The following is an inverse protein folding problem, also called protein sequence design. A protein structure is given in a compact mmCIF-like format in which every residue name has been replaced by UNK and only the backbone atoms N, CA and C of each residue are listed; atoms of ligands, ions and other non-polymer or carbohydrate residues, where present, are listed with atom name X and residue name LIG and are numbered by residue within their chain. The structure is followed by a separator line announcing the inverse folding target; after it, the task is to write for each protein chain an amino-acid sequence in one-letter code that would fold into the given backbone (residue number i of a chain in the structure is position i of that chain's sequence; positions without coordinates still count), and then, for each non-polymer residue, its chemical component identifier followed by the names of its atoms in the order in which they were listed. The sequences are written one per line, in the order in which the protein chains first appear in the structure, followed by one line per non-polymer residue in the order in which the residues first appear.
data_IF_510974465379
#
_entry.id   IF_510974465379
#
_cell.length_a   1.000
_cell.length_b   1.000
_cell.length_c   1.000
_cell.angle_alpha   90.00
_cell.angle_beta   90.00
_cell.angle_gamma   90.00
#
_symmetry.space_group_name_H-M   'P 1'
#
loop_
_entity.id
_entity.type
_entity.pdbx_description
1 polymer ?
#
# COMPACT_ATOMS: atom_id res chain seq x y z
N UNK A 1 -10.38 -4.05 -3.85
CA UNK A 1 -11.03 -3.18 -2.63
C UNK A 1 -12.14 -2.82 -2.99
N UNK A 2 -13.30 -2.66 -2.58
CA UNK A 2 -13.89 -1.62 -2.51
C UNK A 2 -14.70 -0.95 -3.71
N UNK A 3 -13.69 0.50 -3.77
CA UNK A 3 -13.45 1.19 -4.67
C UNK A 3 -13.23 0.62 -6.35
N UNK A 4 -12.16 0.01 -6.78
CA UNK A 4 -12.05 -1.12 -7.65
C UNK A 4 -13.32 -1.78 -8.18
N UNK A 5 -13.85 -2.35 -6.84
CA UNK A 5 -14.97 -3.54 -7.56
C UNK A 5 -15.90 -2.65 -8.06
N UNK A 6 -16.67 -1.08 -6.72
CA UNK A 6 -17.23 -0.42 -8.04
C UNK A 6 -16.93 0.26 -9.15
N UNK A 7 -15.68 0.88 -9.47
CA UNK A 7 -15.34 1.03 -11.05
C UNK A 7 -15.71 -0.22 -11.71
N UNK A 8 -15.16 -1.41 -11.36
CA UNK A 8 -15.60 -2.77 -12.36
C UNK A 8 -17.10 -2.80 -12.62
N UNK A 9 -17.62 -2.64 -11.64
CA UNK A 9 -19.00 -2.96 -11.30
C UNK A 9 -19.97 -1.81 -12.63
N UNK A 10 -19.42 -0.45 -12.54
CA UNK A 10 -19.46 0.61 -13.42
C UNK A 10 -19.61 0.47 -15.09
N UNK A 11 -18.36 -0.14 -14.91
CA UNK A 11 -18.04 -0.42 -16.65
C UNK A 11 -18.99 -1.55 -17.21
N UNK A 12 -19.72 -2.79 -16.26
CA UNK A 12 -20.90 -3.12 -17.19
C UNK A 12 -22.50 -2.35 -16.79
N UNK A 13 -22.62 -1.56 -16.24
CA UNK A 13 -23.80 -0.64 -16.27
C UNK A 13 -24.54 -1.81 -15.23
N UNK A 14 -25.91 -1.29 -15.69
CA UNK A 14 -27.24 -1.81 -15.11
C UNK A 14 -26.70 -3.34 -15.50
N UNK A 15 -26.25 -4.19 -16.17
CA UNK A 15 -26.10 -5.38 -15.93
C UNK A 15 -24.91 -5.69 -14.95
N UNK A 16 -24.14 -4.99 -14.35
CA UNK A 16 -23.14 -5.29 -13.24
C UNK A 16 -24.07 -4.98 -12.16
N UNK A 17 -24.86 -4.06 -12.08
CA UNK A 17 -26.13 -3.64 -10.55
C UNK A 17 -26.58 -4.93 -10.23
N UNK A 18 -27.77 -5.70 -11.48
CA UNK A 18 -28.41 -6.63 -10.96
C UNK A 18 -27.65 -8.13 -10.46
N UNK A 19 -28.74 -8.83 -9.43
CA UNK A 19 -28.19 -9.58 -8.90
C UNK A 19 -28.05 -10.78 -9.51
N UNK A 20 -28.17 -11.44 -10.29
CA UNK A 20 -27.86 -12.31 -11.28
C UNK A 20 -26.32 -12.37 -11.98
N UNK A 21 -25.74 -11.13 -11.47
CA UNK A 21 -24.49 -10.71 -11.87
C UNK A 21 -23.60 -11.31 -11.18
N UNK A 22 -21.96 -11.51 -11.26
CA UNK A 22 -21.79 -11.81 -10.18
C UNK A 22 -20.58 -10.85 -9.55
N UNK A 23 -20.83 -9.22 -9.81
CA UNK A 23 -20.65 -7.97 -9.84
C UNK A 23 -21.17 -7.79 -8.30
N UNK A 24 -22.58 -7.59 -8.33
CA UNK A 24 -23.25 -7.26 -7.02
C UNK A 24 -22.99 -7.82 -5.93
N UNK A 25 -22.78 -9.01 -5.94
CA UNK A 25 -21.79 -10.22 -5.36
C UNK A 25 -20.73 -9.60 -4.35
N UNK A 26 -19.51 -9.69 -5.40
CA UNK A 26 -18.09 -9.06 -5.27
C UNK A 26 -17.97 -7.82 -4.51
N UNK A 27 -19.19 -6.78 -5.02
CA UNK A 27 -18.94 -5.65 -4.64
C UNK A 27 -19.56 -5.60 -3.36
N UNK A 28 -20.57 -6.66 -2.71
CA UNK A 28 -21.16 -6.19 -1.64
C UNK A 28 -20.23 -6.94 -0.13
N UNK A 29 -19.58 -8.05 -1.08
CA UNK A 29 -18.17 -8.73 -0.50
C UNK A 29 -16.92 -8.57 0.33
N UNK A 30 -16.59 -7.03 -1.23
CA UNK A 30 -15.32 -6.42 -0.97
C UNK A 30 -14.99 -5.69 0.21
N UNK A 31 -16.01 -5.29 0.94
CA UNK A 31 -15.50 -4.49 2.31
C UNK A 31 -15.22 -5.67 3.26
N UNK A 32 -15.85 -6.70 2.83
CA UNK A 32 -15.67 -7.59 4.56
C UNK A 32 -14.22 -8.25 5.14
N UNK A 33 -13.30 -8.15 3.68
CA UNK A 33 -11.43 -8.58 3.99
C UNK A 33 -11.08 -7.13 5.10
N UNK A 34 -12.41 -5.99 4.53
CA UNK A 34 -11.17 -4.96 5.17
C UNK A 34 -11.72 -5.05 6.52
N UNK A 35 -12.43 -5.41 7.51
CA UNK A 35 -12.91 -5.38 8.15
C UNK A 35 -12.60 -6.37 9.25
N UNK A 36 -12.67 -7.91 8.73
CA UNK A 36 -12.57 -9.17 9.35
C UNK A 36 -10.88 -9.16 9.80
N UNK A 37 -11.54 -9.55 10.99
CA UNK A 37 -9.84 -10.15 11.76
C UNK A 37 -9.10 -8.60 12.19
N UNK A 38 -9.19 -7.46 11.75
CA UNK A 38 -8.90 -6.22 12.21
C UNK A 38 -8.80 -5.32 11.31
N UNK A 39 -9.87 -3.99 11.63
CA UNK A 39 -9.94 -3.19 10.61
C UNK A 39 -8.51 -2.31 10.16
N UNK A 40 -8.86 -1.21 9.28
CA UNK A 40 -7.22 -1.09 8.74
C UNK A 40 -6.53 0.15 9.61
N UNK A 41 -7.30 0.58 10.84
CA UNK A 41 -6.71 1.22 12.32
C UNK A 41 -5.74 0.34 12.47
N UNK A 42 -6.35 -0.91 13.22
CA UNK A 42 -5.76 -2.20 14.12
C UNK A 42 -4.68 -2.42 13.24
N UNK A 43 -4.94 -2.83 11.73
CA UNK A 43 -3.59 -3.29 11.21
C UNK A 43 -2.50 -2.37 11.21
N UNK A 44 -3.11 -1.11 11.08
CA UNK A 44 -1.50 0.01 10.56
C UNK A 44 -0.53 0.06 12.36
N UNK A 45 -1.87 0.27 13.40
CA UNK A 45 -0.87 0.12 14.73
C UNK A 45 -0.10 -1.54 15.11
N UNK A 46 -0.64 -2.09 14.54
CA UNK A 46 -0.05 -3.66 14.10
C UNK A 46 1.48 -3.91 13.82
N UNK A 47 1.17 -3.23 12.67
CA UNK A 47 2.44 -2.81 11.75
C UNK A 47 3.44 -1.97 12.71
N UNK A 48 3.27 -1.14 13.46
CA UNK A 48 4.24 -0.31 14.38
C UNK A 48 4.33 -0.90 15.26
N UNK A 49 3.48 -1.95 16.02
CA UNK A 49 3.60 -2.61 16.89
C UNK A 49 4.64 -3.40 16.79
N UNK A 50 4.71 -4.26 15.44
CA UNK A 50 5.38 -5.03 15.11
C UNK A 50 7.24 -5.01 14.67
N UNK A 51 7.10 -3.26 14.41
CA UNK A 51 8.60 -2.94 14.24
C UNK A 51 9.20 -2.31 16.15
N UNK A 52 8.70 -1.98 16.42
CA UNK A 52 9.31 -1.87 17.87
C UNK A 52 9.42 -3.33 18.50
N UNK A 53 8.56 -3.98 18.70
CA UNK A 53 8.79 -5.89 18.89
C UNK A 53 9.53 -6.64 18.43
N UNK A 54 9.71 -6.12 17.39
CA UNK A 54 10.72 -6.62 16.36
C UNK A 54 11.59 -6.19 15.09
N UNK A 55 12.64 -5.66 15.55
CA UNK A 55 13.23 -4.70 14.45
C UNK A 55 14.05 -5.40 13.77
N UNK A 56 14.18 -6.27 13.66
CA UNK A 56 14.60 -7.20 12.43
C UNK A 56 13.66 -7.08 11.18
N UNK A 57 12.59 -7.37 11.56
CA UNK A 57 11.74 -7.34 10.48
C UNK A 57 11.55 -5.93 9.94
N UNK A 58 11.93 -4.93 10.53
CA UNK A 58 11.83 -3.80 9.78
C UNK A 58 13.43 -3.94 8.61
N UNK A 59 14.18 -4.24 9.38
CA UNK A 59 15.36 -4.25 9.31
C UNK A 59 15.54 -5.00 7.23
N UNK A 60 14.97 -5.92 7.58
CA UNK A 60 14.51 -7.34 6.73
C UNK A 60 13.87 -5.85 5.62
N UNK A 61 12.88 -5.41 5.63
CA UNK A 61 12.15 -5.02 4.93
C UNK A 61 12.72 -3.75 4.08
N UNK A 62 13.77 -3.01 4.76
CA UNK A 62 14.19 -2.01 4.40
C UNK A 62 16.01 -2.71 3.67
N UNK A 63 16.45 -3.82 3.93
CA UNK A 63 17.23 -4.36 3.02
C UNK A 63 16.76 -5.17 1.66
N UNK A 64 15.39 -5.79 1.86
CA UNK A 64 14.77 -5.75 0.47
C UNK A 64 14.40 -4.69 -0.28
N UNK A 65 14.32 -3.55 0.12
CA UNK A 65 13.90 -2.37 -0.46
C UNK A 65 15.09 -2.00 -1.22
N UNK A 66 16.13 -1.60 -0.35
CA UNK A 66 17.71 -1.47 -1.02
C UNK A 66 18.14 -1.78 -1.89
N UNK A 67 17.89 -3.20 -2.37
CA UNK A 67 18.26 -3.76 -3.58
C UNK A 67 17.42 -3.35 -4.94
N UNK A 68 16.15 -2.44 -4.70
CA UNK A 68 15.83 -1.84 -5.69
C UNK A 68 16.16 -0.50 -5.68
N UNK A 69 17.27 -0.15 -4.91
CA UNK A 69 17.63 1.33 -5.48
C UNK A 69 17.83 1.51 -6.70
N UNK A 70 17.97 2.79 -7.52
CA UNK A 70 17.90 3.18 -8.61
C UNK A 70 17.57 2.82 -9.84
N UNK A 71 16.38 1.66 -9.68
CA UNK A 71 15.60 1.01 -10.01
C UNK A 71 14.50 1.92 -10.86
N UNK A 72 14.17 2.81 -10.05
CA UNK A 72 13.21 3.98 -10.63
C UNK A 72 12.94 4.80 -9.46
N UNK A 73 13.00 6.47 -10.07
CA UNK A 73 13.00 7.80 -9.57
C UNK A 73 12.29 8.17 -8.43
N UNK A 74 10.58 7.39 -8.99
CA UNK A 74 9.91 7.76 -8.39
C UNK A 74 9.65 6.78 -6.72
N UNK A 75 9.83 5.33 -7.14
CA UNK A 75 10.74 4.63 -5.54
C UNK A 75 11.39 5.24 -4.65
N UNK A 76 12.18 5.38 -5.50
CA UNK A 76 13.54 5.89 -4.56
C UNK A 76 13.38 7.04 -4.10
N UNK A 77 12.64 8.42 -4.60
CA UNK A 77 12.03 9.64 -3.41
C UNK A 77 11.06 9.19 -2.73
N UNK A 78 10.17 8.22 -2.57
CA UNK A 78 9.12 7.48 -1.85
C UNK A 78 10.29 6.78 -0.81
N UNK A 79 10.53 5.92 -1.06
CA UNK A 79 11.30 5.10 -0.11
C UNK A 79 12.38 6.25 1.09
N UNK A 80 13.28 6.92 0.33
CA UNK A 80 13.83 8.09 1.08
C UNK A 80 13.11 8.48 2.20
N UNK A 81 11.93 9.12 1.90
CA UNK A 81 10.73 9.86 3.04
C UNK A 81 10.25 9.00 3.59
N UNK A 82 10.17 7.67 3.59
CA UNK A 82 10.37 6.33 4.38
C UNK A 82 11.04 6.44 5.51
N UNK A 83 12.61 6.33 4.78
CA UNK A 83 13.84 6.33 5.20
C UNK A 83 13.92 7.26 6.47
N UNK A 84 13.55 8.78 6.15
CA UNK A 84 13.42 9.77 6.90
C UNK A 84 12.78 9.86 7.88
N UNK A 85 11.23 9.17 7.46
CA UNK A 85 10.26 9.30 8.54
C UNK A 85 10.63 8.23 9.66
N UNK A 86 11.44 7.28 9.59
CA UNK A 86 11.87 6.10 10.44
C UNK A 86 13.10 7.17 11.48
N UNK A 87 14.17 7.36 10.60
CA UNK A 87 15.64 7.61 11.27
C UNK A 87 15.05 9.69 12.04
N UNK A 88 13.59 9.68 12.35
CA UNK A 88 13.16 10.54 13.44
C UNK A 88 13.40 10.35 14.54
N UNK A 89 14.36 10.42 15.42
CA UNK A 89 14.07 9.93 16.96
C UNK A 89 13.27 10.60 17.98
N UNK A 90 12.61 11.92 17.73
CA UNK A 90 11.74 12.71 18.20
C UNK A 90 9.96 12.57 17.82
N UNK A 91 10.10 11.47 16.96
CA UNK A 91 8.68 11.21 16.31
C UNK A 91 8.43 10.92 17.98
N UNK A 92 7.35 11.62 18.39
CA UNK A 92 6.53 10.67 19.78
C UNK A 92 5.74 9.24 19.43
N UNK A 93 5.77 8.51 19.84
CA UNK A 93 4.72 7.29 19.51
C UNK A 93 3.35 7.74 19.04
N UNK A 94 2.97 8.87 19.94
CA UNK A 94 1.60 9.66 19.51
C UNK A 94 1.71 10.24 17.93
N UNK A 95 2.59 10.64 17.37
CA UNK A 95 2.45 11.63 16.19
C UNK A 95 2.49 10.00 15.16
N UNK A 96 3.39 9.09 15.61
CA UNK A 96 3.94 7.77 14.63
C UNK A 96 2.35 7.34 14.08
N UNK A 97 1.39 6.83 15.88
CA UNK A 97 0.44 6.44 15.62
C UNK A 97 -0.82 6.81 15.12
N UNK A 98 -0.60 8.25 15.02
CA UNK A 98 -1.57 9.43 14.26
C UNK A 98 -1.14 9.42 12.66
N UNK A 99 -0.18 9.06 12.48
CA UNK A 99 0.50 9.01 10.69
C UNK A 99 0.13 7.25 10.39
N UNK A 100 0.11 6.35 11.30
CA UNK A 100 0.38 5.20 11.13
C UNK A 100 -0.33 4.39 9.76
N UNK A 101 -1.51 5.16 9.40
CA UNK A 101 -1.96 4.64 7.84
C UNK A 101 -1.29 4.97 6.93
N UNK A 102 -0.89 6.62 7.19
CA UNK A 102 0.13 7.14 5.67
C UNK A 102 1.34 6.04 6.02
N UNK A 103 2.00 5.76 7.21
CA UNK A 103 3.05 4.59 6.92
C UNK A 103 3.05 3.58 6.35
N UNK A 104 1.44 3.04 6.53
CA UNK A 104 1.43 1.72 6.61
C UNK A 104 1.15 1.98 4.96
N UNK A 105 0.34 2.63 4.42
CA UNK A 105 -0.13 2.77 2.65
C UNK A 105 1.58 2.60 2.71
N UNK A 106 2.55 4.12 2.56
CA UNK A 106 3.57 3.78 2.13
C UNK A 106 4.59 2.68 1.67
N UNK A 107 4.41 2.49 3.18
CA UNK A 107 5.34 0.58 3.34
C UNK A 107 4.62 -0.21 1.82
N UNK A 108 3.50 -0.27 2.12
CA UNK A 108 2.90 -0.93 0.87
C UNK A 108 3.20 -0.82 -0.32
N UNK A 109 3.18 0.44 -0.80
CA UNK A 109 2.76 0.46 -1.95
C UNK A 109 4.54 0.63 -2.78
N UNK A 110 5.38 0.85 -1.79
CA UNK A 110 6.74 1.08 -1.89
C UNK A 110 7.39 -0.48 -1.94
N UNK A 111 6.68 -1.56 -1.49
CA UNK A 111 6.76 -3.26 -1.51
C UNK A 111 6.44 -3.76 -2.77
N UNK A 112 5.11 -2.99 -3.14
CA UNK A 112 4.32 -2.98 -4.14
C UNK A 112 5.61 -3.32 -5.57
N UNK A 113 5.45 -1.95 -5.84
CA UNK A 113 6.64 -1.27 -6.59
C UNK A 113 7.73 -1.79 -6.56
N UNK A 114 8.65 -2.79 -5.98
CA UNK A 114 9.75 -3.24 -5.63
C UNK A 114 8.93 -5.03 -6.28
N UNK A 115 8.10 -5.77 -5.64
CA UNK A 115 8.09 -6.75 -6.46
C UNK A 115 7.59 -6.59 -8.09
N UNK A 116 6.85 -5.08 -8.28
CA UNK A 116 6.79 -5.33 -9.80
C UNK A 116 7.85 -4.76 -10.73
N UNK A 117 8.90 -4.22 -10.27
CA UNK A 117 10.08 -3.95 -10.62
C UNK A 117 10.68 -5.50 -11.22
N UNK A 118 10.98 -6.18 -9.83
CA UNK A 118 11.88 -7.64 -10.22
C UNK A 118 10.80 -8.64 -10.68
N UNK A 119 9.36 -8.39 -10.79
CA UNK A 119 8.88 -9.40 -11.58
C UNK A 119 8.02 -9.45 -12.72
N UNK A 120 7.79 -8.03 -13.35
CA UNK A 120 7.37 -7.86 -14.41
C UNK A 120 7.69 -7.53 -15.13
N UNK A 121 7.26 -6.91 -16.82
CA UNK A 121 7.55 -5.96 -17.72
C UNK A 121 7.85 -4.62 -17.43
N UNK A 122 9.10 -3.73 -17.49
CA UNK A 122 9.43 -2.83 -17.17
C UNK A 122 8.17 -1.46 -17.54
N UNK A 123 7.47 -1.80 -18.09
CA UNK A 123 5.82 -0.70 -18.41
C UNK A 123 5.09 -0.65 -17.55
N UNK A 124 4.86 -1.94 -16.98
CA UNK A 124 4.14 -1.81 -15.81
C UNK A 124 4.04 -1.25 -14.42
N UNK A 125 5.81 -1.89 -14.55
CA UNK A 125 6.25 -0.83 -13.33
C UNK A 125 6.52 0.22 -13.24
N UNK A 126 6.82 0.76 -14.44
CA UNK A 126 7.12 2.12 -14.71
C UNK A 126 5.40 2.73 -14.53
N UNK A 127 4.57 2.31 -14.87
CA UNK A 127 3.26 2.90 -14.66
C UNK A 127 2.75 2.48 -13.57
N UNK A 128 3.27 1.82 -13.06
CA UNK A 128 2.75 2.04 -11.52
C UNK A 128 3.24 2.69 -10.46
N UNK A 129 4.59 3.02 -11.10
CA UNK A 129 5.53 3.87 -10.01
C UNK A 129 5.32 5.47 -10.34
N UNK A 130 4.97 5.75 -11.54
CA UNK A 130 4.57 6.88 -11.51
C UNK A 130 3.12 7.30 -11.25
N UNK A 131 1.94 6.57 -11.24
CA UNK A 131 0.78 6.77 -10.57
C UNK A 131 0.55 6.68 -9.57
N UNK A 132 1.21 6.20 -9.09
CA UNK A 132 1.29 5.97 -7.07
C UNK A 132 2.19 6.73 -6.51
N UNK A 133 3.62 6.28 -7.03
CA UNK A 133 4.33 7.20 -6.34
C UNK A 133 4.78 8.55 -6.76
N UNK A 134 4.82 9.12 -7.95
CA UNK A 134 4.63 10.15 -8.66
C UNK A 134 3.49 11.67 -7.86
N UNK A 135 4.02 12.71 -8.31
CA UNK A 135 3.96 13.80 -7.70
C UNK A 135 2.46 13.58 -8.35
N UNK A 136 1.41 13.00 -9.32
CA UNK A 136 0.36 13.70 -9.76
C UNK A 136 -0.34 12.47 -9.56
N UNK A 137 0.14 11.84 -8.15
CA UNK A 137 -0.47 10.57 -7.31
C UNK A 137 -1.77 11.15 -7.13
N UNK A 138 -3.44 11.05 -7.40
CA UNK A 138 -4.48 10.91 -7.23
C UNK A 138 -4.79 10.47 -5.80
#
# INVERSE_FOLDING_TARGET
TPEATYEALECLGGAGFVEESNMSRIYREAPLNSIWEGSGNVICLDILRAMRKSPESLQAYLSFMRETKGSNKHLDAAFERIEKTLATKTLSNDLLERNARTLATQLALCLQAALLIRRLPQTVSDAFCSSRLGPDRG
#
